data_IF_856457275785
#
_entry.id   IF_856457275785
#
_cell.length_a   1.000
_cell.length_b   1.000
_cell.length_c   1.000
_cell.angle_alpha   90.00
_cell.angle_beta   90.00
_cell.angle_gamma   90.00
#
_symmetry.space_group_name_H-M   'P 1'
#
loop_
_entity.id
_entity.type
_entity.pdbx_description
1 polymer ?
#
# COMPACT_ATOMS: atom_id res chain seq x y z
N UNK A 1 11.88 -21.99 6.99
CA UNK A 1 13.31 -22.75 7.53
C UNK A 1 13.88 -22.18 8.36
N UNK A 2 13.98 -22.63 9.10
CA UNK A 2 15.29 -22.16 10.69
C UNK A 2 16.51 -21.85 9.69
N UNK A 3 17.14 -21.96 8.43
CA UNK A 3 18.16 -21.31 7.94
C UNK A 3 17.96 -20.07 7.26
N UNK A 4 16.70 -19.89 6.84
CA UNK A 4 16.46 -18.38 6.58
C UNK A 4 16.31 -16.99 7.74
N UNK A 5 15.60 -17.94 9.13
CA UNK A 5 15.59 -17.35 10.09
C UNK A 5 17.13 -16.75 10.94
N UNK A 6 18.06 -18.50 10.91
CA UNK A 6 19.12 -17.49 11.45
C UNK A 6 20.11 -16.87 10.47
N UNK A 7 20.16 -16.64 8.67
CA UNK A 7 20.56 -15.43 7.75
C UNK A 7 19.78 -14.36 8.00
N UNK A 8 18.90 -13.93 8.83
CA UNK A 8 17.83 -13.23 8.83
C UNK A 8 18.77 -12.70 10.27
N UNK A 9 18.81 -13.12 11.40
CA UNK A 9 18.92 -12.97 12.59
C UNK A 9 20.68 -12.31 12.81
N UNK A 10 21.75 -13.08 11.64
CA UNK A 10 22.94 -12.00 11.62
C UNK A 10 23.10 -10.84 10.39
N UNK A 11 22.04 -9.98 10.18
CA UNK A 11 22.39 -9.04 9.70
C UNK A 11 22.16 -7.77 10.77
N UNK A 12 22.88 -6.80 11.04
CA UNK A 12 23.06 -5.75 11.89
C UNK A 12 22.07 -4.88 10.97
N UNK A 13 20.45 -5.28 10.25
CA UNK A 13 19.99 -4.58 9.57
C UNK A 13 17.99 -5.25 10.07
N UNK A 14 17.53 -3.80 10.36
CA UNK A 14 16.38 -4.10 10.80
C UNK A 14 15.06 -3.28 10.25
N UNK A 15 14.00 -3.31 9.75
CA UNK A 15 13.30 -2.08 9.17
C UNK A 15 12.43 -1.23 10.02
N UNK A 16 12.89 0.06 10.24
CA UNK A 16 12.09 0.72 11.26
C UNK A 16 11.13 1.72 10.68
N UNK A 17 9.76 2.03 11.59
CA UNK A 17 8.27 3.05 10.97
C UNK A 17 9.48 4.27 11.56
N UNK A 18 9.63 5.41 10.34
CA UNK A 18 9.96 6.81 10.33
C UNK A 18 8.84 8.25 10.78
N UNK A 19 7.90 7.38 9.34
CA UNK A 19 6.72 8.30 9.84
C UNK A 19 5.44 7.63 9.26
N UNK A 20 4.60 8.26 9.88
CA UNK A 20 3.42 8.05 9.48
C UNK A 20 2.19 9.06 9.31
N UNK A 21 1.60 8.94 7.65
CA UNK A 21 0.30 9.74 7.75
C UNK A 21 -1.23 9.29 7.83
N UNK A 22 -1.93 9.81 8.61
CA UNK A 22 -3.40 9.11 8.99
C UNK A 22 -4.27 9.44 8.42
N UNK A 23 -4.58 8.58 7.54
CA UNK A 23 -5.51 8.73 6.69
C UNK A 23 -7.17 9.34 7.21
N UNK A 24 -7.91 9.96 6.10
CA UNK A 24 -9.44 10.13 6.19
C UNK A 24 -10.30 9.49 5.83
N UNK A 25 -11.36 9.19 5.95
CA UNK A 25 -13.00 8.71 5.28
C UNK A 25 -13.12 9.89 3.69
N UNK A 26 -12.96 8.79 3.14
CA UNK A 26 -13.02 9.64 1.71
C UNK A 26 -14.49 8.84 1.33
N UNK A 27 -15.91 9.52 0.96
CA UNK A 27 -16.18 8.91 0.19
C UNK A 27 -16.93 9.89 -1.10
N UNK A 28 -16.89 9.39 -2.30
CA UNK A 28 -17.54 9.68 -3.18
C UNK A 28 -18.57 9.32 -3.97
N UNK A 29 -19.15 8.72 -3.01
CA UNK A 29 -20.85 8.10 -3.42
C UNK A 29 -20.84 6.88 -4.22
N UNK A 30 -19.41 5.85 -3.88
CA UNK A 30 -19.56 5.31 -5.22
C UNK A 30 -20.39 4.12 -3.89
N UNK A 31 -20.97 2.72 -4.83
CA UNK A 31 -22.02 2.10 -4.35
C UNK A 31 -21.64 0.67 -4.88
N UNK A 32 -20.84 0.48 -6.24
CA UNK A 32 -20.71 -0.83 -6.48
C UNK A 32 -19.52 -1.30 -5.62
N UNK A 33 -20.35 -2.60 -4.67
CA UNK A 33 -19.62 -3.51 -4.39
C UNK A 33 -18.85 -4.54 -5.17
N UNK A 34 -18.30 -4.80 -6.18
CA UNK A 34 -18.18 -5.10 -6.83
C UNK A 34 -16.57 -4.69 -7.04
N UNK A 35 -16.51 -3.63 -7.22
CA UNK A 35 -15.44 -2.57 -7.17
C UNK A 35 -14.68 -1.88 -6.06
N UNK A 36 -14.11 -2.67 -5.39
CA UNK A 36 -13.67 -1.90 -3.94
C UNK A 36 -12.34 -1.16 -4.47
N UNK A 37 -11.42 -1.62 -5.41
CA UNK A 37 -10.11 -0.71 -5.61
C UNK A 37 -10.99 0.36 -6.31
N UNK A 38 -12.09 0.67 -6.92
CA UNK A 38 -12.32 2.10 -7.24
C UNK A 38 -12.87 2.97 -6.18
N UNK A 39 -13.28 2.68 -5.10
CA UNK A 39 -13.91 3.02 -3.96
C UNK A 39 -12.49 3.95 -2.79
N UNK A 40 -11.63 2.48 -2.76
CA UNK A 40 -10.21 3.00 -1.93
C UNK A 40 -9.13 3.70 -2.34
N UNK A 41 -9.11 3.58 -3.88
CA UNK A 41 -8.23 4.90 -5.12
C UNK A 41 -8.47 6.37 -4.26
N UNK A 42 -9.59 7.10 -3.58
CA UNK A 42 -9.31 8.37 -3.64
C UNK A 42 -9.52 8.70 -2.25
N UNK A 43 -9.20 7.67 -1.18
CA UNK A 43 -8.52 7.51 0.48
C UNK A 43 -6.95 7.47 0.13
N UNK A 44 -6.50 6.81 -0.45
CA UNK A 44 -5.21 5.99 -1.32
C UNK A 44 -4.28 7.40 -1.80
N UNK A 45 -4.88 8.24 -2.86
CA UNK A 45 -4.97 9.61 -3.18
C UNK A 45 -4.45 10.40 -2.28
N UNK A 46 -5.43 10.83 -1.49
CA UNK A 46 -5.30 11.62 -0.21
C UNK A 46 -4.24 11.10 0.59
N UNK A 47 -4.23 10.51 1.06
CA UNK A 47 -3.31 10.09 2.41
C UNK A 47 -1.75 9.93 1.50
N UNK A 48 -1.18 9.20 0.38
CA UNK A 48 -0.20 9.76 -0.58
C UNK A 48 0.25 11.31 -0.68
N UNK A 49 -0.87 11.73 -1.25
CA UNK A 49 -1.06 13.20 -1.38
C UNK A 49 0.21 13.94 -0.29
N UNK A 50 -1.02 13.97 0.85
CA UNK A 50 -1.07 14.62 2.30
C UNK A 50 0.61 14.18 2.71
N UNK A 51 1.31 12.38 2.96
CA UNK A 51 2.17 11.81 2.71
C UNK A 51 3.55 13.09 2.24
N UNK A 52 3.60 12.85 0.72
CA UNK A 52 4.58 13.75 -0.07
C UNK A 52 4.42 15.11 0.36
N UNK A 53 3.58 15.51 0.94
CA UNK A 53 3.38 16.72 0.91
C UNK A 53 4.04 17.31 2.61
N UNK A 54 3.31 16.45 3.57
CA UNK A 54 3.82 17.06 5.21
C UNK A 54 5.39 16.73 5.60
N UNK A 55 5.90 15.53 4.60
CA UNK A 55 7.28 15.36 5.16
C UNK A 55 7.82 16.13 3.56
N UNK A 56 7.44 16.47 3.23
CA UNK A 56 8.08 17.77 1.72
C UNK A 56 8.71 16.93 0.88
N UNK A 57 8.29 15.69 0.75
CA UNK A 57 9.44 14.74 -0.31
C UNK A 57 8.66 14.61 -1.70
N UNK A 58 9.39 14.01 -2.27
CA UNK A 58 8.75 14.14 -3.86
C UNK A 58 8.64 12.22 -4.14
N UNK A 59 7.80 11.44 -5.13
CA UNK A 59 7.91 10.16 -5.31
C UNK A 59 9.15 9.83 -5.09
N UNK A 60 10.08 10.20 -5.74
CA UNK A 60 11.14 9.31 -6.23
C UNK A 60 12.35 9.77 -4.85
N UNK A 61 11.46 10.17 -3.74
CA UNK A 61 12.67 9.93 -2.33
C UNK A 61 12.06 8.29 -1.56
N UNK A 62 11.27 7.97 -2.25
CA UNK A 62 10.80 6.59 -2.02
C UNK A 62 11.05 5.53 -3.07
N UNK A 63 11.88 4.24 -2.88
CA UNK A 63 12.32 3.18 -3.56
C UNK A 63 10.89 2.76 -4.25
N UNK A 64 10.01 2.77 -3.10
CA UNK A 64 8.56 2.00 -3.65
C UNK A 64 7.61 2.63 -3.21
N UNK A 65 6.47 2.98 -3.38
CA UNK A 65 4.97 2.91 -2.66
C UNK A 65 4.03 1.63 -2.76
N UNK A 66 3.54 1.50 -2.14
CA UNK A 66 2.89 -0.14 -1.84
C UNK A 66 1.54 -0.10 -1.81
N UNK A 67 0.46 0.20 -2.70
CA UNK A 67 -1.29 0.04 -1.64
C UNK A 67 -1.29 -1.62 -1.73
N UNK A 68 -2.43 -1.07 -0.71
CA UNK A 68 -3.04 -2.35 -0.38
C UNK A 68 -3.71 -3.16 -0.97
N UNK A 69 -4.86 -3.26 -1.59
CA UNK A 69 -5.86 -4.14 -2.62
C UNK A 69 -6.40 -3.50 -3.37
N UNK A 70 -5.94 -2.68 -4.03
CA UNK A 70 -6.51 -1.46 -5.40
C UNK A 70 -6.80 -2.29 -6.27
N UNK A 71 -6.23 -3.45 -6.94
CA UNK A 71 -6.00 -4.19 -8.37
C UNK A 71 -5.46 -3.03 -9.18
N UNK A 72 -5.76 -3.87 -10.46
CA UNK A 72 -5.70 -2.70 -11.74
C UNK A 72 -6.46 -1.73 -11.93
N UNK A 73 -7.74 -1.83 -11.88
CA UNK A 73 -8.57 -0.65 -11.75
C UNK A 73 -8.41 0.22 -10.98
N UNK A 74 -8.63 0.48 -9.54
CA UNK A 74 -8.16 1.17 -8.16
C UNK A 74 -6.84 1.88 -8.39
N UNK A 75 -5.74 0.76 -9.25
CA UNK A 75 -4.65 1.51 -9.48
C UNK A 75 -4.21 2.35 -10.31
N UNK A 76 -5.02 2.13 -11.86
CA UNK A 76 -6.09 3.19 -13.12
C UNK A 76 -6.37 4.50 -12.58
N UNK A 77 -7.44 4.44 -11.72
CA UNK A 77 -8.00 5.38 -11.13
C UNK A 77 -7.21 6.32 -9.56
N UNK A 78 -6.06 5.82 -8.99
CA UNK A 78 -5.59 6.18 -8.29
C UNK A 78 -4.48 7.64 -8.61
N UNK A 79 -3.22 6.80 -10.22
CA UNK A 79 -2.91 7.84 -11.04
C UNK A 79 -2.96 8.88 -11.57
N UNK A 80 -4.78 8.64 -12.10
CA UNK A 80 -5.41 9.63 -12.51
C UNK A 80 -5.74 10.77 -11.26
N UNK A 81 -6.42 10.70 -10.10
CA UNK A 81 -6.50 11.53 -9.11
C UNK A 81 -4.61 11.77 -8.37
N UNK A 82 -3.74 11.07 -9.09
CA UNK A 82 -2.49 11.91 -8.20
C UNK A 82 -2.00 12.84 -9.36
N UNK A 83 -2.43 12.48 -10.29
CA UNK A 83 -1.83 13.27 -11.60
C UNK A 83 -2.43 14.68 -11.40
N UNK A 84 -3.97 14.81 -11.53
CA UNK A 84 -4.83 16.29 -11.09
C UNK A 84 -3.93 16.71 -9.90
N UNK A 85 -3.30 16.06 -8.71
CA UNK A 85 -2.51 16.66 -8.06
C UNK A 85 -0.61 17.22 -8.73
N UNK A 86 -0.37 17.03 -9.60
CA UNK A 86 1.07 16.92 -9.88
C UNK A 86 1.75 16.03 -9.30
N UNK A 87 1.57 15.14 -9.09
CA UNK A 87 1.88 13.79 -8.73
C UNK A 87 1.97 13.02 -9.51
N UNK A 88 3.27 12.13 -10.35
CA UNK A 88 3.38 10.60 -10.71
C UNK A 88 4.07 10.09 -10.00
N UNK A 89 3.10 8.71 -9.48
CA UNK A 89 4.16 7.60 -8.89
C UNK A 89 4.51 6.28 -9.86
N UNK A 90 3.78 6.29 -10.85
CA UNK A 90 3.49 5.28 -11.76
C UNK A 90 5.17 4.11 -12.07
N UNK A 91 6.29 4.99 -11.61
CA UNK A 91 7.68 4.40 -11.89
C UNK A 91 8.36 3.78 -10.18
N UNK A 92 7.08 4.06 -9.02
CA UNK A 92 7.88 3.72 -7.60
C UNK A 92 6.38 2.24 -7.05
N UNK A 93 5.12 2.72 -7.83
CA UNK A 93 3.80 1.82 -7.58
C UNK A 93 4.06 0.67 -7.24
N UNK A 94 3.31 0.02 -6.27
CA UNK A 94 2.95 -1.25 -6.71
C UNK A 94 1.74 -1.96 -5.94
N UNK A 95 1.15 -2.35 -5.88
CA UNK A 95 -0.37 -2.83 -5.54
C UNK A 95 0.05 -4.13 -5.10
N UNK A 96 -0.46 -4.53 -3.41
CA UNK A 96 -0.29 -5.79 -3.06
C UNK A 96 -1.11 -6.55 -3.46
N UNK A 97 -2.31 -6.23 -4.08
CA UNK A 97 -3.37 -6.93 -4.95
C UNK A 97 -2.69 -7.71 -5.92
N UNK A 98 -2.35 -7.02 -6.73
CA UNK A 98 -1.59 -7.39 -8.02
C UNK A 98 -0.24 -8.20 -7.59
N UNK A 99 0.17 -7.96 -6.90
CA UNK A 99 1.55 -8.34 -6.21
C UNK A 99 1.18 -10.46 -5.94
N UNK A 100 -0.20 -10.57 -5.51
CA UNK A 100 -0.35 -12.13 -5.14
C UNK A 100 -0.46 -12.68 -5.95
N UNK A 101 -1.26 -12.11 -6.72
CA UNK A 101 -1.85 -12.87 -8.51
C UNK A 101 -0.50 -12.79 -9.49
N UNK A 102 -0.82 -13.84 -10.49
CA UNK A 102 0.01 -14.06 -11.73
C UNK A 102 -1.34 -13.78 -12.54
N UNK A 103 -1.42 -12.56 -13.23
CA UNK A 103 -2.57 -11.91 -14.20
C UNK A 103 -2.21 -12.88 -15.24
N UNK A 104 -1.49 -13.69 -15.56
CA UNK A 104 -1.49 -14.26 -17.24
C UNK A 104 -1.95 -15.80 -16.72
N UNK A 105 -1.89 -16.27 -15.60
CA UNK A 105 -1.71 -17.48 -15.42
C UNK A 105 -3.08 -18.22 -14.58
N UNK A 106 -3.86 -16.78 -13.79
CA UNK A 106 -4.83 -17.14 -12.78
C UNK A 106 -5.83 -15.90 -13.52
N UNK A 107 -7.25 -16.70 -13.56
CA UNK A 107 -8.35 -15.72 -13.59
C UNK A 107 -8.52 -14.92 -12.72
N UNK A 108 -8.15 -13.83 -12.46
CA UNK A 108 -8.14 -12.60 -11.27
C UNK A 108 -8.52 -11.54 -11.46
N UNK A 109 -9.28 -11.38 -12.89
CA UNK A 109 -9.60 -10.18 -12.85
C UNK A 109 -8.43 -9.10 -12.84
N UNK A 110 -8.62 -7.89 -12.13
CA UNK A 110 -8.03 -7.03 -11.47
C UNK A 110 -7.20 -7.24 -10.63
N UNK A 111 -7.14 -8.45 -10.02
CA UNK A 111 -6.12 -8.83 -8.79
C UNK A 111 -7.19 -8.43 -7.68
N UNK A 112 -6.58 -8.50 -6.34
CA UNK A 112 -6.99 -8.28 -4.97
C UNK A 112 -7.82 -9.86 -4.06
N UNK A 113 -7.21 -9.02 -3.12
CA UNK A 113 -7.81 -10.54 -2.23
C UNK A 113 -8.42 -10.32 -1.16
N UNK A 114 -9.02 -8.90 -0.66
CA UNK A 114 -9.43 -8.60 0.81
C UNK A 114 -8.79 -8.37 2.01
N UNK A 115 -8.99 -8.37 2.94
CA UNK A 115 -8.28 -7.71 4.03
C UNK A 115 -7.15 -8.23 4.63
N UNK A 116 -6.26 -9.16 4.38
CA UNK A 116 -5.35 -10.03 4.47
C UNK A 116 -4.50 -9.55 3.53
N UNK A 117 -4.37 -9.09 2.69
CA UNK A 117 -3.73 -8.85 1.31
C UNK A 117 -2.37 -8.28 1.98
N UNK A 118 -2.91 -6.99 2.20
CA UNK A 118 -1.54 -5.90 2.29
C UNK A 118 -0.79 -6.35 3.40
N UNK A 119 -1.18 -7.20 4.62
CA UNK A 119 -0.75 -7.65 5.63
C UNK A 119 0.24 -8.77 5.49
N UNK A 120 -0.19 -9.93 4.38
CA UNK A 120 0.51 -10.75 3.64
C UNK A 120 1.73 -10.54 3.07
N UNK A 121 1.66 -9.60 2.05
CA UNK A 121 2.74 -8.79 1.27
C UNK A 121 3.72 -7.79 2.00
N UNK A 122 3.31 -7.57 3.02
CA UNK A 122 4.37 -6.76 4.11
C UNK A 122 4.78 -7.81 4.70
N UNK A 123 4.78 -8.81 5.09
CA UNK A 123 5.45 -9.68 5.97
C UNK A 123 6.11 -10.88 5.38
N UNK A 124 5.45 -10.91 4.09
CA UNK A 124 6.02 -12.19 2.95
C UNK A 124 6.87 -11.50 1.95
N UNK A 125 6.97 -10.20 1.42
CA UNK A 125 7.80 -9.38 0.30
C UNK A 125 8.29 -7.81 0.66
N UNK A 126 7.64 -7.08 1.63
CA UNK A 126 8.35 -5.90 1.50
C UNK A 126 8.95 -6.02 2.75
N UNK A 127 9.06 -6.44 3.88
CA UNK A 127 9.91 -6.58 5.15
C UNK A 127 10.87 -7.47 4.96
N UNK A 128 10.84 -8.40 3.88
CA UNK A 128 12.49 -9.44 3.37
C UNK A 128 12.93 -8.78 2.90
N UNK A 129 12.41 -7.65 1.57
CA UNK A 129 12.89 -6.99 0.33
C UNK A 129 13.79 -5.82 1.23
N UNK A 130 13.12 -5.18 2.34
CA UNK A 130 14.10 -4.25 3.72
C UNK A 130 15.25 -4.86 3.65
N UNK A 131 15.33 -5.72 4.04
CA UNK A 131 15.85 -6.58 5.60
C UNK A 131 17.21 -7.00 4.25
N UNK A 132 17.08 -7.24 3.09
CA UNK A 132 17.76 -8.19 2.14
C UNK A 132 18.45 -6.60 1.15
N UNK A 133 17.79 -5.32 1.47
CA UNK A 133 18.53 -4.14 0.83
C UNK A 133 18.25 -3.95 -0.52
N UNK A 134 16.62 -4.24 -0.80
CA UNK A 134 16.04 -4.20 -1.92
C UNK A 134 15.75 -2.58 -2.10
N UNK A 135 15.07 -2.40 -0.74
CA UNK A 135 14.70 -1.60 -0.21
C UNK A 135 15.12 -0.67 0.52
N UNK A 136 15.62 0.70 0.52
CA UNK A 136 16.24 1.95 1.56
C UNK A 136 14.98 2.73 2.50
N UNK A 137 13.86 3.12 1.30
CA UNK A 137 12.65 3.77 2.18
C UNK A 137 11.63 3.14 1.20
N UNK A 138 10.39 2.87 1.64
CA UNK A 138 8.99 2.84 1.37
C UNK A 138 8.15 3.80 1.90
N UNK A 139 6.94 3.85 1.13
CA UNK A 139 5.71 4.21 1.68
C UNK A 139 4.45 3.16 1.67
N UNK A 140 4.15 2.48 2.70
CA UNK A 140 3.54 1.04 2.50
C UNK A 140 1.96 2.03 3.65
N UNK A 141 1.06 2.42 2.33
CA UNK A 141 -0.35 2.38 2.03
C UNK A 141 -1.51 1.57 2.07
N UNK A 142 -1.50 0.66 3.36
CA UNK A 142 -2.60 -0.18 3.29
C UNK A 142 -4.13 0.70 3.33
N UNK A 143 -5.03 -0.03 2.29
CA UNK A 143 -6.56 0.51 1.78
C UNK A 143 -7.54 -0.45 2.56
N UNK A 144 -8.45 0.14 3.15
CA UNK A 144 -9.80 -0.76 3.28
C UNK A 144 -11.05 0.42 2.81
N UNK A 145 -11.97 -0.92 2.59
CA UNK A 145 -13.41 0.06 2.15
C UNK A 145 -14.67 -0.24 3.56
N UNK A 146 -15.40 0.50 3.53
CA UNK A 146 -16.18 0.31 4.72
C UNK A 146 -17.86 0.28 4.31
N UNK A 147 -17.61 -1.44 4.29
CA UNK A 147 -18.94 -2.13 3.87
C UNK A 147 -19.04 -2.84 5.00
N UNK A 148 -20.69 -2.52 5.25
CA UNK A 148 -21.06 -3.33 5.82
C UNK A 148 -22.90 -4.05 5.28
N UNK A 149 -23.06 -5.34 6.40
CA UNK A 149 -24.03 -5.51 5.47
C UNK A 149 -25.21 -4.68 5.59
N UNK A 150 -25.69 -4.27 6.70
CA UNK A 150 -26.43 -3.15 6.90
C UNK A 150 -26.48 -2.20 5.49
N UNK A 151 -25.56 -1.29 5.60
CA UNK A 151 -25.06 -0.31 4.70
C UNK A 151 -25.43 -0.90 3.29
N UNK A 152 -24.81 -2.08 3.13
CA UNK A 152 -24.83 -2.25 1.90
C UNK A 152 -26.43 -2.90 1.63
N UNK A 153 -27.23 -3.24 2.31
CA UNK A 153 -28.92 -3.29 2.04
C UNK A 153 -30.05 -1.69 1.60
N UNK A 154 -29.26 -1.24 2.43
CA UNK A 154 -29.75 0.03 2.65
C UNK A 154 -29.24 0.94 1.15
N UNK A 155 -28.54 0.51 -0.09
CA UNK A 155 -27.91 0.59 -0.78
C UNK A 155 -27.06 2.54 -0.21
N UNK A 156 -26.32 2.55 0.94
CA UNK A 156 -25.39 3.30 1.40
C UNK A 156 -24.29 3.55 0.57
N UNK A 157 -23.28 4.77 0.14
CA UNK A 157 -22.53 4.78 -0.64
C UNK A 157 -20.92 3.95 0.63
N UNK A 158 -19.93 3.64 -0.27
CA UNK A 158 -19.11 2.81 0.18
C UNK A 158 -17.74 3.80 0.37
N UNK A 159 -17.40 4.01 1.66
CA UNK A 159 -16.27 4.86 2.00
C UNK A 159 -14.91 4.05 1.96
N UNK A 160 -14.22 5.15 1.25
CA UNK A 160 -12.69 4.18 1.80
C UNK A 160 -12.13 4.91 2.41
N UNK A 161 -11.00 4.23 3.26
CA UNK A 161 -9.83 4.61 3.96
C UNK A 161 -8.70 4.14 3.75
N UNK A 162 -7.40 5.25 3.64
CA UNK A 162 -6.17 4.39 3.96
C UNK A 162 -5.00 5.34 4.74
N UNK A 163 -4.40 4.72 5.27
CA UNK A 163 -3.40 5.31 6.32
C UNK A 163 -2.33 5.03 5.61
N UNK A 164 -1.45 5.38 5.89
CA UNK A 164 0.73 5.65 5.05
C UNK A 164 1.70 4.87 6.48
N UNK A 165 2.53 4.68 6.11
CA UNK A 165 3.66 4.31 7.18
C UNK A 165 4.98 4.43 6.13
N UNK A 166 5.91 5.55 6.78
CA UNK A 166 7.10 5.21 6.26
C UNK A 166 7.59 3.81 7.21
N UNK A 167 8.59 3.22 6.05
CA UNK A 167 9.25 2.50 6.53
C UNK A 167 10.76 2.58 5.79
N UNK A 168 12.07 2.51 6.60
CA UNK A 168 13.22 2.16 6.29
C UNK A 168 13.74 1.27 6.83
N UNK A 169 15.25 1.29 5.92
CA UNK A 169 16.12 0.05 6.33
C UNK A 169 17.11 1.02 7.29
N UNK A 170 17.05 0.26 8.50
CA UNK A 170 17.95 0.83 9.68
C UNK A 170 19.21 -0.19 9.82
N UNK A 171 20.61 0.23 10.07
CA UNK A 171 21.65 -0.21 10.43
C UNK A 171 21.35 -0.41 11.69
N UNK A 172 21.22 -1.37 12.76
CA UNK A 172 22.04 -1.62 13.71
C UNK A 172 23.30 -1.35 14.31
N UNK A 173 24.01 -0.54 14.85
CA UNK A 173 25.50 -0.60 15.22
C UNK A 173 25.88 -1.51 16.02
N UNK A 174 26.82 -2.40 15.56
CA UNK A 174 27.75 -3.05 16.27
C UNK A 174 27.81 -2.85 17.61
N UNK A 175 27.31 -3.45 18.68
CA UNK A 175 27.38 -3.22 20.27
C UNK A 175 28.98 -3.65 20.53
N UNK A 176 29.89 -2.65 20.81
CA UNK A 176 31.18 -2.44 21.00
C UNK A 176 31.31 -3.38 22.29
#
# INVERSE_FOLDING_TARGET
>A
DNKTLNTLRNRNICAVITGITTGRLIDFGFRDSLNMGACMAPAACDTIARNLQDFHRKPSDYDAIFTGDLGMVGQTILFDLLTEKEFDISSVHQDCGMLIYDPQTQDTHSGGSGCGCAASVLAGYILPGIIQKKWKRILFVPTGALLSKVSFNEGDPIPGIAHAVVIEQYRVPDMM
#
